data_IF_300280955389
#
_entry.id   IF_300280955389
#
_cell.length_a   1.000
_cell.length_b   1.000
_cell.length_c   1.000
_cell.angle_alpha   90.00
_cell.angle_beta   90.00
_cell.angle_gamma   90.00
#
_symmetry.space_group_name_H-M   'P 1'
#
loop_
_entity.id
_entity.type
_entity.pdbx_description
1 polymer ?
#
# COMPACT_ATOMS: atom_id res chain seq x y z
N UNK A 1 -21.41 36.75 -38.59
CA UNK A 1 -20.19 36.05 -37.00
C UNK A 1 -21.00 35.25 -36.79
N UNK A 2 -20.85 33.99 -36.83
CA UNK A 2 -22.17 32.74 -36.56
C UNK A 2 -21.61 32.03 -35.30
N UNK A 3 -22.78 32.17 -34.49
CA UNK A 3 -22.53 31.36 -33.09
C UNK A 3 -22.30 30.27 -32.98
N UNK A 4 -21.34 29.85 -31.82
CA UNK A 4 -20.98 28.52 -31.18
C UNK A 4 -22.11 27.91 -30.87
N UNK A 5 -21.60 26.35 -32.31
CA UNK A 5 -22.55 25.39 -31.88
C UNK A 5 -22.33 24.50 -30.64
N UNK A 6 -23.30 25.00 -29.85
CA UNK A 6 -23.05 24.03 -28.14
C UNK A 6 -23.99 22.99 -28.37
N UNK A 7 -23.30 21.84 -28.85
CA UNK A 7 -23.42 20.62 -29.33
C UNK A 7 -24.44 20.04 -27.46
N UNK A 8 -25.59 19.43 -27.84
CA UNK A 8 -26.43 18.89 -26.65
C UNK A 8 -25.35 18.27 -25.72
N UNK A 9 -24.66 18.08 -24.22
CA UNK A 9 -24.18 16.32 -23.92
C UNK A 9 -25.48 15.78 -23.37
N UNK A 10 -25.59 14.92 -23.88
CA UNK A 10 -26.07 13.50 -23.72
C UNK A 10 -26.22 13.01 -22.31
N UNK A 11 -27.23 13.18 -21.63
CA UNK A 11 -26.81 13.04 -20.29
C UNK A 11 -27.47 11.47 -19.87
N UNK A 12 -26.39 10.69 -20.40
CA UNK A 12 -26.83 9.10 -19.84
C UNK A 12 -26.38 8.83 -19.16
N UNK A 13 -26.66 9.41 -18.11
CA UNK A 13 -26.43 8.97 -16.40
C UNK A 13 -27.45 7.35 -16.06
N UNK A 14 -28.42 6.77 -17.08
CA UNK A 14 -28.42 5.43 -16.49
C UNK A 14 -27.38 4.60 -17.29
N UNK A 15 -26.49 4.78 -18.01
CA UNK A 15 -25.87 4.09 -18.62
C UNK A 15 -24.16 3.95 -17.88
N UNK A 16 -24.16 5.23 -17.05
CA UNK A 16 -23.52 5.48 -16.34
C UNK A 16 -22.88 4.67 -15.01
N UNK A 17 -24.04 4.40 -14.47
CA UNK A 17 -24.65 3.32 -13.45
C UNK A 17 -24.31 2.14 -13.60
N UNK A 18 -25.41 1.71 -15.36
CA UNK A 18 -24.82 0.64 -15.96
C UNK A 18 -23.24 0.03 -15.48
N UNK A 19 -22.71 0.63 -16.13
CA UNK A 19 -21.06 0.22 -16.60
C UNK A 19 -20.63 0.38 -15.05
N UNK A 20 -21.27 1.11 -13.37
CA UNK A 20 -20.30 1.39 -12.53
C UNK A 20 -20.84 0.25 -11.57
N UNK A 21 -21.97 -0.09 -11.62
CA UNK A 21 -22.34 -1.00 -10.54
C UNK A 21 -21.80 -2.20 -11.11
N UNK A 22 -21.63 -3.02 -12.26
CA UNK A 22 -20.74 -4.39 -11.99
C UNK A 22 -19.07 -3.99 -11.46
N UNK A 23 -18.66 -2.72 -11.91
CA UNK A 23 -17.22 -2.70 -11.22
C UNK A 23 -17.09 -2.40 -9.48
N UNK A 24 -17.71 -2.00 -9.40
CA UNK A 24 -18.22 -1.33 -8.04
C UNK A 24 -18.44 -2.83 -6.85
N UNK A 25 -19.40 -3.37 -7.50
CA UNK A 25 -19.76 -4.94 -7.16
C UNK A 25 -18.81 -5.96 -7.02
N UNK A 26 -17.56 -6.02 -7.90
CA UNK A 26 -16.78 -6.77 -8.28
C UNK A 26 -15.81 -6.36 -7.27
N UNK A 27 -15.33 -4.58 -7.43
CA UNK A 27 -14.47 -4.15 -5.98
C UNK A 27 -15.27 -4.69 -4.36
N UNK A 28 -16.09 -4.91 -4.57
CA UNK A 28 -17.06 -4.62 -3.35
C UNK A 28 -16.22 -6.09 -2.77
N UNK A 29 -16.85 -7.16 -3.66
CA UNK A 29 -16.72 -8.58 -3.74
C UNK A 29 -15.78 -8.70 -2.95
N UNK A 30 -13.98 -8.79 -3.99
CA UNK A 30 -12.89 -8.90 -4.32
C UNK A 30 -12.24 -8.61 -2.71
N UNK A 31 -12.85 -7.30 -2.02
CA UNK A 31 -12.24 -6.60 -0.92
C UNK A 31 -12.98 -6.85 0.15
N UNK A 32 -14.65 -7.30 0.27
CA UNK A 32 -15.00 -7.55 1.53
C UNK A 32 -15.02 -9.25 1.92
N UNK A 33 -15.03 -10.10 0.43
CA UNK A 33 -15.16 -11.41 1.02
C UNK A 33 -14.06 -12.17 1.65
N UNK A 34 -13.07 -11.83 1.16
CA UNK A 34 -11.65 -12.10 1.91
C UNK A 34 -11.31 -11.62 3.30
N UNK A 35 -11.61 -10.45 3.47
CA UNK A 35 -12.22 -9.43 4.69
C UNK A 35 -12.87 -10.19 5.34
N UNK A 36 -14.04 -9.84 5.29
CA UNK A 36 -15.05 -11.54 6.37
C UNK A 36 -14.48 -12.42 6.66
N UNK A 37 -13.68 -13.46 5.74
CA UNK A 37 -13.48 -14.47 6.36
C UNK A 37 -11.84 -14.50 7.05
N UNK A 38 -11.24 -13.39 6.86
CA UNK A 38 -10.37 -12.80 7.80
C UNK A 38 -10.45 -12.84 9.18
N UNK A 39 -11.86 -11.69 9.36
CA UNK A 39 -12.43 -11.54 10.46
C UNK A 39 -13.06 -12.83 11.11
N UNK A 40 -13.56 -13.55 10.49
CA UNK A 40 -14.09 -15.31 11.11
C UNK A 40 -13.06 -15.85 11.78
N UNK A 41 -11.76 -15.85 10.66
CA UNK A 41 -11.17 -17.15 11.13
C UNK A 41 -10.25 -16.23 12.06
N UNK A 42 -10.06 -14.82 12.38
CA UNK A 42 -9.56 -14.38 13.50
C UNK A 42 -10.53 -14.59 14.73
N UNK A 43 -11.30 -15.28 14.85
CA UNK A 43 -12.32 -15.90 16.13
C UNK A 43 -11.95 -17.33 16.23
N UNK A 44 -11.35 -17.98 15.23
CA UNK A 44 -11.01 -19.17 15.32
C UNK A 44 -9.51 -19.45 15.83
N UNK A 45 -8.94 -20.34 16.84
CA UNK A 45 -7.79 -20.94 16.90
C UNK A 45 -7.46 -22.11 15.97
N UNK A 46 -6.20 -22.53 15.48
CA UNK A 46 -5.84 -23.34 14.84
C UNK A 46 -4.55 -23.06 13.31
N UNK A 47 -4.44 -23.91 12.84
CA UNK A 47 -3.40 -23.67 11.23
C UNK A 47 -4.64 -24.14 10.41
N UNK A 48 -4.89 -24.02 9.41
CA UNK A 48 -5.31 -24.79 8.03
C UNK A 48 -5.15 -25.99 7.77
N UNK A 49 -3.90 -26.37 8.43
CA UNK A 49 -3.44 -28.32 8.30
C UNK A 49 -3.93 -29.05 9.31
N UNK A 50 -4.09 -28.67 11.05
CA UNK A 50 -4.57 -29.11 12.06
C UNK A 50 -5.89 -29.34 12.28
N UNK A 51 -6.66 -28.08 11.83
CA UNK A 51 -8.39 -27.99 12.23
C UNK A 51 -8.04 -26.55 13.15
N UNK A 52 -9.43 -25.73 12.85
CA UNK A 52 -9.52 -24.65 13.52
C UNK A 52 -10.78 -24.72 14.14
N UNK A 53 -10.58 -24.10 15.36
CA UNK A 53 -11.85 -24.16 16.58
C UNK A 53 -12.21 -23.09 16.99
N UNK A 54 -13.60 -22.94 16.67
CA UNK A 54 -13.81 -21.30 17.46
C UNK A 54 -13.67 -21.25 18.92
N UNK A 55 -12.72 -19.71 19.19
CA UNK A 55 -12.73 -19.25 20.62
C UNK A 55 -13.10 -17.81 20.69
N UNK A 56 -13.51 -17.45 19.65
CA UNK A 56 -14.40 -16.25 20.08
C UNK A 56 -13.72 -15.10 19.75
N UNK A 57 -13.21 -14.19 21.12
CA UNK A 57 -12.66 -13.43 21.20
C UNK A 57 -11.24 -13.14 21.69
N UNK A 58 -11.24 -14.52 22.39
CA UNK A 58 -10.36 -14.78 23.44
C UNK A 58 -8.75 -14.33 22.77
N UNK A 59 -8.77 -14.41 21.59
CA UNK A 59 -7.51 -14.59 20.60
C UNK A 59 -6.88 -12.87 20.49
N UNK A 60 -7.48 -11.85 20.64
CA UNK A 60 -7.91 -10.61 20.67
C UNK A 60 -7.13 -10.45 22.30
N UNK A 61 -7.86 -11.03 23.37
CA UNK A 61 -7.69 -10.57 24.38
C UNK A 61 -6.20 -10.95 24.66
N UNK A 62 -5.64 -12.06 24.79
CA UNK A 62 -4.31 -12.42 24.28
C UNK A 62 -3.29 -11.38 23.77
N UNK A 63 -3.56 -11.04 22.25
CA UNK A 63 -2.76 -10.10 21.62
C UNK A 63 -2.50 -8.61 22.22
N UNK A 64 -3.62 -8.51 22.95
CA UNK A 64 -3.56 -7.39 23.34
C UNK A 64 -3.64 -6.84 24.65
N UNK A 65 -2.89 -8.22 25.94
CA UNK A 65 -2.07 -8.25 26.35
C UNK A 65 -0.57 -8.42 26.27
N UNK A 66 -0.12 -8.49 25.10
CA UNK A 66 1.31 -9.19 24.45
C UNK A 66 1.77 -7.83 24.17
N UNK A 67 2.93 -7.32 24.98
CA UNK A 67 3.86 -6.42 24.88
C UNK A 67 4.62 -6.54 23.04
N UNK A 68 5.17 -7.43 22.59
CA UNK A 68 5.71 -8.13 21.58
C UNK A 68 4.64 -7.33 20.47
N UNK A 69 3.13 -7.54 19.96
CA UNK A 69 2.40 -6.96 19.87
C UNK A 69 2.47 -5.64 19.71
N UNK A 70 2.46 -4.91 20.59
CA UNK A 70 2.57 -3.87 20.72
C UNK A 70 3.51 -2.78 20.01
N UNK A 71 4.74 -3.63 20.51
CA UNK A 71 6.45 -3.08 20.11
C UNK A 71 6.21 -3.34 18.46
N UNK A 72 5.90 -4.45 17.69
CA UNK A 72 5.36 -4.89 16.39
C UNK A 72 4.30 -3.93 15.93
N UNK A 73 3.57 -3.42 16.42
CA UNK A 73 2.36 -2.41 15.67
C UNK A 73 2.94 -0.99 16.08
N UNK A 74 3.46 -0.60 17.09
CA UNK A 74 4.34 0.87 16.75
C UNK A 74 5.77 0.89 15.66
N UNK A 75 6.05 -0.51 15.86
CA UNK A 75 7.44 -0.52 14.49
C UNK A 75 5.99 -0.04 13.29
N UNK A 76 5.53 -1.18 12.82
CA UNK A 76 4.91 -0.98 11.94
C UNK A 76 4.41 0.48 11.50
N UNK A 77 3.51 1.33 12.02
CA UNK A 77 2.98 2.24 12.26
C UNK A 77 4.08 2.86 11.99
N UNK A 78 5.05 3.29 12.43
CA UNK A 78 6.44 4.00 12.03
C UNK A 78 6.80 4.24 10.85
N UNK A 79 7.05 2.78 10.23
CA UNK A 79 7.13 2.72 9.18
C UNK A 79 6.24 3.20 7.90
N UNK A 80 4.92 3.34 8.23
CA UNK A 80 3.76 4.59 7.41
C UNK A 80 3.71 5.71 7.73
N UNK A 81 4.09 6.27 8.93
CA UNK A 81 3.73 7.79 9.31
C UNK A 81 5.23 8.30 8.90
N UNK A 82 6.45 8.02 9.43
CA UNK A 82 7.45 9.04 9.07
C UNK A 82 7.51 8.82 7.69
N UNK A 83 7.21 8.27 6.90
CA UNK A 83 7.48 8.40 5.42
C UNK A 83 6.88 8.80 4.92
N UNK A 84 5.22 9.12 5.26
CA UNK A 84 4.24 10.26 5.54
C UNK A 84 4.07 11.02 5.79
N UNK A 85 4.64 11.69 6.67
CA UNK A 85 5.65 13.22 7.01
C UNK A 85 5.64 13.72 6.43
N UNK A 86 6.97 12.95 5.98
CA UNK A 86 8.32 13.44 4.97
C UNK A 86 7.09 13.66 3.82
N UNK A 87 6.82 12.79 3.46
CA UNK A 87 5.75 13.26 2.02
C UNK A 87 5.09 14.67 2.18
N UNK A 88 4.48 14.77 3.06
CA UNK A 88 3.48 16.02 3.14
C UNK A 88 4.22 17.13 3.06
N UNK A 89 5.48 16.74 3.42
CA UNK A 89 6.27 18.20 3.27
C UNK A 89 7.29 18.54 1.98
N UNK A 90 7.54 17.55 1.94
CA UNK A 90 8.75 17.40 0.66
C UNK A 90 7.98 17.07 -0.97
N UNK A 91 7.19 16.67 -0.98
CA UNK A 91 6.32 16.27 -2.39
C UNK A 91 5.73 17.91 -2.50
N UNK A 92 4.83 18.59 -1.61
CA UNK A 92 4.37 20.11 -1.88
C UNK A 92 5.26 20.84 -2.53
N UNK A 93 6.70 21.38 -1.72
CA UNK A 93 8.05 21.83 -1.95
C UNK A 93 8.48 21.46 -3.33
N UNK A 94 8.62 20.05 -3.36
CA UNK A 94 9.50 20.01 -4.72
C UNK A 94 8.28 20.25 -6.04
N UNK A 95 7.24 19.83 -6.11
CA UNK A 95 5.80 20.24 -6.79
C UNK A 95 6.07 21.88 -6.98
N UNK A 96 6.50 22.66 -5.85
CA UNK A 96 6.56 24.32 -6.31
C UNK A 96 7.63 24.66 -6.83
N UNK A 97 9.14 24.24 -6.57
CA UNK A 97 10.32 24.28 -7.16
C UNK A 97 9.88 24.05 -8.64
N UNK A 98 9.35 23.04 -8.62
CA UNK A 98 9.25 21.92 -10.18
C UNK A 98 8.23 23.01 -11.05
N UNK A 99 7.37 23.66 -10.32
CA UNK A 99 6.49 24.96 -11.41
C UNK A 99 6.71 26.02 -11.59
N UNK A 100 8.14 26.05 -10.94
CA UNK A 100 8.66 27.75 -11.53
C UNK A 100 9.86 27.27 -12.32
N UNK A 101 10.69 26.52 -12.67
CA UNK A 101 11.28 25.55 -12.94
C UNK A 101 11.49 25.37 -14.93
N UNK A 102 10.15 26.12 -15.12
CA UNK A 102 10.08 26.16 -17.16
C UNK A 102 9.51 24.37 -17.66
N UNK A 103 9.59 24.30 -18.61
CA UNK A 103 8.64 23.01 -19.35
C UNK A 103 9.34 21.79 -19.34
N UNK A 104 11.65 22.06 -19.28
CA UNK A 104 11.88 20.81 -19.23
C UNK A 104 12.18 20.31 -18.21
N UNK A 105 12.71 21.08 -16.87
CA UNK A 105 12.69 20.42 -15.69
C UNK A 105 11.86 20.01 -15.19
N UNK A 106 10.48 20.40 -15.63
CA UNK A 106 9.72 19.89 -14.81
C UNK A 106 9.16 18.69 -15.52
N UNK A 107 9.10 18.27 -16.97
CA UNK A 107 9.04 16.85 -17.51
C UNK A 107 9.82 16.00 -17.06
N UNK A 108 11.50 16.10 -16.63
CA UNK A 108 12.54 15.43 -16.18
C UNK A 108 12.28 14.91 -14.65
N UNK A 109 11.62 16.29 -13.92
CA UNK A 109 11.45 15.97 -12.92
C UNK A 109 10.93 15.11 -12.10
N UNK A 110 9.45 15.30 -13.13
CA UNK A 110 7.94 14.28 -13.20
C UNK A 110 8.42 13.19 -13.63
N UNK A 111 8.86 12.49 -14.91
CA UNK A 111 9.91 11.58 -14.67
C UNK A 111 10.34 10.59 -13.97
N UNK A 112 11.21 10.98 -13.11
CA UNK A 112 12.41 10.35 -12.34
C UNK A 112 11.67 10.93 -11.30
N UNK A 113 10.51 11.42 -10.52
CA UNK A 113 9.87 10.65 -9.17
C UNK A 113 8.56 9.77 -9.78
N UNK A 114 7.94 9.70 -10.82
CA UNK A 114 7.01 8.70 -11.09
C UNK A 114 7.80 7.07 -11.43
N UNK A 115 9.40 7.39 -12.16
CA UNK A 115 10.13 6.31 -11.96
C UNK A 115 10.53 5.74 -11.11
N UNK A 116 10.57 6.49 -9.86
CA UNK A 116 11.09 6.29 -8.50
C UNK A 116 9.96 5.58 -7.17
N UNK A 117 8.38 5.64 -7.85
CA UNK A 117 7.43 5.36 -7.19
C UNK A 117 7.53 3.52 -8.11
N UNK A 118 7.98 3.20 -9.30
CA UNK A 118 7.86 2.44 -9.54
C UNK A 118 8.59 1.80 -9.35
N UNK A 119 9.44 1.70 -9.19
CA UNK A 119 11.13 1.13 -9.01
C UNK A 119 11.17 0.30 -7.76
N UNK A 120 10.38 1.19 -6.37
CA UNK A 120 10.76 0.65 -5.35
C UNK A 120 9.96 -0.54 -5.10
N UNK A 121 10.44 -1.48 -5.06
CA UNK A 121 10.43 -3.37 -4.96
C UNK A 121 10.66 -3.58 -3.59
N UNK A 122 9.89 -3.65 -2.31
CA UNK A 122 10.01 -4.25 -1.45
C UNK A 122 10.93 -5.53 -1.18
N UNK A 123 10.71 -5.87 -2.36
CA UNK A 123 11.93 -7.68 -2.68
C UNK A 123 12.68 -7.28 -2.71
N UNK A 124 13.60 -6.05 -3.81
CA UNK A 124 14.84 -6.04 -4.23
C UNK A 124 15.38 -5.22 -3.26
N UNK A 125 14.80 -4.43 -2.06
CA UNK A 125 15.48 -3.80 -0.81
C UNK A 125 16.03 -4.84 0.13
N UNK A 126 14.89 -5.52 0.35
CA UNK A 126 15.53 -7.05 1.00
C UNK A 126 16.46 -7.59 0.75
N UNK A 127 16.53 -8.20 -0.68
CA UNK A 127 17.50 -9.08 -1.62
C UNK A 127 18.76 -8.69 -1.06
N UNK A 128 18.98 -7.03 -1.30
CA UNK A 128 19.86 -6.02 -0.85
C UNK A 128 20.57 -6.23 0.46
N UNK A 129 19.59 -6.38 1.37
CA UNK A 129 20.11 -6.38 2.89
C UNK A 129 20.28 -7.72 2.92
N UNK A 130 20.01 -8.55 2.44
CA UNK A 130 20.48 -9.94 2.46
C UNK A 130 21.65 -10.19 2.18
N UNK A 131 21.74 -10.02 0.78
CA UNK A 131 23.35 -9.81 0.36
C UNK A 131 24.62 -8.77 1.16
N UNK A 132 24.16 -8.27 1.51
CA UNK A 132 25.21 -7.40 2.91
C UNK A 132 25.00 -7.73 3.72
N UNK A 133 24.19 -8.44 4.34
CA UNK A 133 24.29 -8.98 5.63
C UNK A 133 25.16 -10.26 6.06
N UNK A 134 25.31 -10.82 4.47
CA UNK A 134 26.02 -12.49 4.22
C UNK A 134 27.44 -11.55 4.34
N UNK A 135 27.83 -10.47 3.69
CA UNK A 135 28.94 -9.95 3.44
C UNK A 135 30.08 -9.89 4.46
N UNK A 136 29.06 -9.18 5.88
CA UNK A 136 29.57 -8.72 6.81
C UNK A 136 30.55 -9.83 8.06
N UNK A 137 29.99 -11.04 7.73
CA UNK A 137 30.69 -12.21 8.61
C UNK A 137 31.82 -13.25 7.80
N UNK A 138 33.00 -12.47 7.19
CA UNK A 138 34.16 -12.94 7.02
C UNK A 138 34.71 -13.95 7.84
N UNK A 139 34.67 -13.95 9.07
CA UNK A 139 35.20 -14.79 9.96
C UNK A 139 34.82 -16.27 10.48
N UNK A 140 33.16 -16.87 10.02
CA UNK A 140 32.33 -17.87 10.30
C UNK A 140 33.02 -19.20 9.04
N UNK A 141 33.07 -18.53 8.23
CA UNK A 141 33.74 -19.09 6.47
C UNK A 141 35.10 -20.01 6.78
N UNK A 142 35.36 -20.10 7.59
CA UNK A 142 37.06 -19.95 7.82
C UNK A 142 37.32 -21.29 8.85
N UNK A 143 36.09 -21.43 9.70
CA UNK A 143 36.36 -22.34 10.43
C UNK A 143 35.11 -23.95 10.55
N UNK A 144 35.00 -23.60 9.74
CA UNK A 144 34.60 -25.04 8.72
C UNK A 144 35.72 -25.90 7.28
#
# INVERSE_FOLDING_TARGET
MNPPMTAPVPTYRPLGWLLAVPALLGAAITLLVPTVQTILLSLETGNVITGSRFVGSKNYVTLLGDGAFWSAAGFSLSLVVFPLLVSVIVAPLLAFALAGAGGWPRRVGGAVLTLSLVTFSPVAVAAAWLTDAHSRSPGLAVLL
#
